data_IF_954462783216
#
_entry.id   IF_954462783216
#
_cell.length_a   1.000
_cell.length_b   1.000
_cell.length_c   1.000
_cell.angle_alpha   90.00
_cell.angle_beta   90.00
_cell.angle_gamma   90.00
#
_symmetry.space_group_name_H-M   'P 1'
#
loop_
_entity.id
_entity.type
_entity.pdbx_description
1 polymer ?
#
# COMPACT_ATOMS: atom_id res chain seq x y z
N UNK A 1 -3.08 11.83 7.25
CA UNK A 1 -2.20 10.62 6.04
C UNK A 1 -2.08 11.31 5.12
N UNK A 2 -1.39 11.43 4.13
CA UNK A 2 -0.70 11.95 2.86
C UNK A 2 -0.42 11.04 1.82
N UNK A 3 -1.04 10.84 0.73
CA UNK A 3 -1.02 10.01 -0.53
C UNK A 3 -0.24 10.83 -1.47
N UNK A 4 0.86 9.84 -1.85
CA UNK A 4 1.63 11.11 -2.85
C UNK A 4 1.14 9.73 -4.40
N UNK A 5 0.67 10.20 -5.17
CA UNK A 5 0.70 9.33 -6.68
C UNK A 5 2.21 9.80 -7.59
N UNK A 6 2.41 8.85 -8.22
CA UNK A 6 3.61 9.13 -8.89
C UNK A 6 3.07 8.18 -10.22
N UNK A 7 2.99 9.12 -11.47
CA UNK A 7 2.84 7.86 -12.49
C UNK A 7 4.13 7.82 -13.37
N UNK A 8 4.04 6.56 -13.74
CA UNK A 8 5.66 6.63 -14.36
C UNK A 8 5.22 6.15 -15.71
N UNK A 9 6.19 6.91 -16.73
CA UNK A 9 6.43 7.17 -18.23
C UNK A 9 6.30 5.74 -18.68
N UNK A 10 5.30 5.49 -20.05
CA UNK A 10 5.35 4.50 -20.49
C UNK A 10 3.48 3.75 -20.23
N UNK A 11 2.65 4.44 -19.51
CA UNK A 11 1.58 3.32 -19.78
C UNK A 11 1.30 2.94 -18.22
N UNK A 12 0.18 3.24 -17.59
CA UNK A 12 -0.82 2.23 -16.41
C UNK A 12 -0.07 1.88 -15.19
N UNK A 13 1.55 2.20 -14.98
CA UNK A 13 2.43 1.92 -13.54
C UNK A 13 2.26 3.22 -12.79
N UNK A 14 1.90 3.29 -11.54
CA UNK A 14 1.08 4.12 -10.75
C UNK A 14 2.03 3.25 -9.58
N UNK A 15 2.84 4.64 -8.72
CA UNK A 15 3.03 4.57 -7.93
C UNK A 15 2.69 5.17 -6.56
N UNK A 16 1.82 4.53 -5.16
CA UNK A 16 0.87 5.07 -4.71
C UNK A 16 2.25 4.95 -3.31
N UNK A 17 2.81 6.18 -2.87
CA UNK A 17 3.24 6.20 -1.44
C UNK A 17 2.09 7.00 -0.41
N UNK A 18 2.34 6.09 1.21
CA UNK A 18 1.75 6.55 2.06
C UNK A 18 2.91 6.53 3.09
N UNK A 19 2.63 8.65 3.40
CA UNK A 19 2.78 9.14 4.34
C UNK A 19 2.45 9.54 5.51
N UNK A 20 3.29 10.04 6.83
CA UNK A 20 2.35 10.86 7.81
C UNK A 20 2.58 9.91 8.96
N UNK A 21 2.40 10.58 9.74
CA UNK A 21 2.22 9.50 11.50
C UNK A 21 0.68 9.07 11.93
N UNK A 22 -0.35 9.42 10.88
CA UNK A 22 -1.68 8.93 11.18
C UNK A 22 -1.77 7.21 10.72
N UNK A 23 -2.58 6.58 12.05
CA UNK A 23 -2.79 5.55 11.41
C UNK A 23 -3.26 4.78 10.74
N UNK A 24 -2.89 3.61 9.89
CA UNK A 24 -4.02 2.97 8.82
C UNK A 24 -3.38 3.13 7.12
N UNK A 25 -1.89 3.23 7.40
CA UNK A 25 -1.45 3.35 6.32
C UNK A 25 -1.31 1.47 5.46
N UNK A 26 -1.04 0.86 6.62
CA UNK A 26 -0.63 -0.43 6.22
C UNK A 26 -2.05 -0.98 5.90
N UNK A 27 -2.82 -0.48 6.39
CA UNK A 27 -4.39 -0.95 6.10
C UNK A 27 -5.03 -0.58 5.14
N UNK A 28 -4.43 0.70 4.31
CA UNK A 28 -4.80 1.24 3.41
C UNK A 28 -3.99 0.59 1.59
N UNK A 29 -2.85 -0.01 2.05
CA UNK A 29 -1.99 -0.45 1.36
C UNK A 29 -2.12 -2.32 1.05
N UNK A 30 -2.80 -2.31 2.53
CA UNK A 30 -3.62 -3.99 2.07
C UNK A 30 -4.91 -4.17 1.91
N UNK A 31 -5.53 -3.00 1.72
CA UNK A 31 -6.97 -2.78 1.08
C UNK A 31 -7.00 -2.80 -0.54
N UNK A 32 -5.74 -1.94 -1.13
CA UNK A 32 -5.25 -1.91 -2.47
C UNK A 32 -4.99 -3.10 -2.61
N UNK A 33 -4.12 -4.02 -2.00
CA UNK A 33 -3.46 -5.39 -2.82
C UNK A 33 -4.99 -6.15 -2.42
N UNK A 34 -5.64 -6.38 -1.32
CA UNK A 34 -7.20 -7.21 -1.31
C UNK A 34 -7.86 -7.15 -2.56
N UNK A 35 -8.04 -5.78 -2.81
CA UNK A 35 -8.69 -5.55 -3.93
C UNK A 35 -8.15 -5.75 -5.54
N UNK A 36 -6.79 -5.68 -5.81
CA UNK A 36 -5.99 -6.59 -7.26
C UNK A 36 -5.84 -8.04 -6.76
N UNK A 37 -5.75 -8.84 -5.68
CA UNK A 37 -6.28 -9.77 -5.23
C UNK A 37 -7.78 -10.57 -6.34
N UNK A 38 -8.57 -9.97 -5.68
CA UNK A 38 -10.20 -10.22 -5.75
C UNK A 38 -10.20 -10.15 -7.42
N UNK A 39 -9.28 -9.28 -8.22
CA UNK A 39 -9.33 -8.80 -9.63
C UNK A 39 -8.93 -10.09 -10.28
N UNK A 40 -8.11 -11.34 -10.09
CA UNK A 40 -7.32 -12.11 -10.60
C UNK A 40 -5.44 -11.74 -10.74
N UNK A 41 -5.55 -10.30 -9.95
CA UNK A 41 -4.25 -9.86 -10.74
C UNK A 41 -3.14 -10.14 -9.70
N UNK A 42 -2.08 -10.67 -9.75
CA UNK A 42 -0.67 -10.94 -9.10
C UNK A 42 -0.27 -10.40 -8.52
N UNK A 43 -0.58 -10.52 -7.10
CA UNK A 43 -0.41 -9.19 -5.80
C UNK A 43 0.81 -9.98 -4.99
N UNK A 44 1.98 -9.25 -4.61
CA UNK A 44 3.20 -9.63 -4.21
C UNK A 44 2.79 -8.24 -2.78
N UNK A 45 2.80 -8.87 -1.37
CA UNK A 45 3.37 -7.98 -0.32
C UNK A 45 4.18 -8.63 0.77
N UNK A 46 5.13 -7.45 0.44
CA UNK A 46 6.61 -7.66 1.55
C UNK A 46 6.36 -6.46 2.86
N UNK A 47 6.43 -7.23 3.96
CA UNK A 47 6.70 -6.35 5.28
C UNK A 47 8.30 -6.51 5.70
N UNK A 48 8.97 -5.11 5.75
CA UNK A 48 10.49 -4.92 6.52
C UNK A 48 10.17 -5.06 7.92
N UNK A 49 9.24 -4.68 8.59
CA UNK A 49 9.18 -4.29 10.03
C UNK A 49 8.27 -5.89 10.54
N UNK A 50 8.45 -6.40 11.38
CA UNK A 50 7.60 -6.99 12.23
C UNK A 50 8.06 -7.23 13.60
N UNK A 51 7.93 -6.18 14.61
CA UNK A 51 8.02 -7.00 15.93
C UNK A 51 7.61 -6.07 16.90
N UNK A 52 6.85 -5.37 16.75
CA UNK A 52 6.14 -4.32 17.88
C UNK A 52 4.68 -4.60 17.58
N UNK A 53 3.88 -4.81 19.03
CA UNK A 53 2.62 -4.57 19.10
C UNK A 53 2.06 -3.26 18.69
N UNK A 54 1.84 -2.82 17.24
CA UNK A 54 1.27 -1.85 16.75
C UNK A 54 -0.18 -1.54 17.58
N UNK A 55 -0.16 -0.35 19.06
CA UNK A 55 -0.91 -0.37 20.34
C UNK A 55 -2.02 -0.05 19.70
N UNK A 56 -3.39 0.17 20.11
CA UNK A 56 -4.68 0.33 20.43
C UNK A 56 -4.56 1.97 20.05
#
# INVERSE_FOLDING_TARGET
>A
MRIRNKRLEGGDRLIQVYTGEGKGKTTAALGIALRAAGAGLKVYIAQFAKGTKCSE
#
